data_IF_501031578097
#
_entry.id   IF_501031578097
#
_cell.length_a   1.000
_cell.length_b   1.000
_cell.length_c   1.000
_cell.angle_alpha   90.00
_cell.angle_beta   90.00
_cell.angle_gamma   90.00
#
_symmetry.space_group_name_H-M   'P 1'
#
loop_
_entity.id
_entity.type
_entity.pdbx_description
1 polymer ?
#
# COMPACT_ATOMS: atom_id res chain seq x y z
N UNK A 1 4.23 -1.52 0.08
CA UNK A 1 4.70 -2.40 -0.63
C UNK A 1 6.33 -1.62 -0.27
N UNK A 2 7.05 -2.69 0.04
CA UNK A 2 8.60 -2.22 0.38
C UNK A 2 9.45 -3.13 -0.58
N UNK A 3 9.34 -2.09 -1.97
CA UNK A 3 10.28 -2.85 -3.17
C UNK A 3 11.60 -2.94 -2.80
N UNK A 4 12.63 -3.43 -3.14
CA UNK A 4 13.78 -3.22 -3.30
C UNK A 4 14.61 -2.90 -4.90
N UNK A 5 15.90 -2.72 -4.49
CA UNK A 5 16.09 -1.74 -6.00
C UNK A 5 16.65 -2.44 -7.40
N UNK A 6 16.06 -1.50 -7.76
CA UNK A 6 15.27 -2.47 -9.23
C UNK A 6 14.37 -3.04 -9.41
N UNK A 7 13.57 -2.89 -8.74
CA UNK A 7 11.77 -3.60 -8.66
C UNK A 7 10.59 -2.28 -8.32
N UNK A 8 10.01 -2.61 -9.55
CA UNK A 8 8.13 -1.55 -9.63
C UNK A 8 7.37 -2.00 -8.47
N UNK A 9 6.48 -1.02 -7.94
CA UNK A 9 5.23 -1.85 -7.79
C UNK A 9 4.69 -3.00 -8.69
N UNK A 10 4.85 -2.33 -9.53
CA UNK A 10 3.29 -3.91 -10.72
C UNK A 10 4.68 -4.60 -10.56
N UNK A 11 6.00 -4.72 -10.48
CA UNK A 11 6.97 -6.16 -10.14
C UNK A 11 6.44 -6.91 -8.96
N UNK A 12 5.87 -6.43 -7.89
CA UNK A 12 5.62 -6.97 -6.76
C UNK A 12 4.29 -7.81 -6.94
N UNK A 13 3.43 -7.59 -7.79
CA UNK A 13 1.72 -8.41 -8.07
C UNK A 13 2.28 -9.61 -9.32
N UNK A 14 1.57 -10.54 -8.87
CA UNK A 14 1.35 -11.79 -9.84
C UNK A 14 0.96 -10.76 -11.39
N UNK A 15 1.23 -11.36 -12.65
CA UNK A 15 1.62 -11.01 -13.78
C UNK A 15 0.24 -10.51 -14.58
N UNK A 16 -0.74 -11.10 -13.79
CA UNK A 16 -2.16 -10.99 -13.92
C UNK A 16 -2.69 -9.66 -13.54
N UNK A 17 -2.49 -9.52 -12.31
CA UNK A 17 -2.62 -8.38 -11.32
C UNK A 17 -2.17 -7.58 -12.01
N UNK A 18 -0.40 -7.01 -12.51
CA UNK A 18 0.37 -5.83 -13.31
C UNK A 18 -0.74 -6.03 -14.50
N UNK A 19 -0.99 -6.83 -15.31
CA UNK A 19 -1.52 -6.59 -16.69
C UNK A 19 -3.22 -6.13 -16.28
N UNK A 20 -3.60 -6.35 -15.37
CA UNK A 20 -4.98 -5.91 -15.16
C UNK A 20 -4.53 -4.23 -14.87
N UNK A 21 -3.61 -4.22 -14.35
CA UNK A 21 -3.58 -2.32 -13.76
C UNK A 21 -2.99 -1.41 -15.35
N UNK A 22 -2.42 -2.09 -16.03
CA UNK A 22 -2.18 -1.61 -17.72
C UNK A 22 -3.35 -1.80 -18.61
N UNK A 23 -4.41 -2.61 -18.47
CA UNK A 23 -5.69 -2.52 -19.52
C UNK A 23 -6.68 -1.32 -19.08
N UNK A 24 -6.76 -1.66 -17.41
CA UNK A 24 -7.47 -0.60 -17.27
C UNK A 24 -6.83 0.93 -17.67
N UNK A 25 -5.57 1.15 -17.46
CA UNK A 25 -5.02 2.44 -17.99
C UNK A 25 -4.79 2.76 -19.57
N UNK A 26 -5.18 1.35 -20.51
CA UNK A 26 -5.46 1.61 -22.04
C UNK A 26 -6.94 1.96 -21.90
N UNK A 27 -7.69 0.96 -21.01
CA UNK A 27 -9.29 1.49 -21.56
C UNK A 27 -10.10 2.27 -21.04
N UNK A 28 -9.69 2.94 -19.90
CA UNK A 28 -10.45 4.01 -18.86
C UNK A 28 -9.96 5.18 -18.37
N UNK A 29 -8.31 4.73 -18.31
CA UNK A 29 -7.34 5.72 -18.04
C UNK A 29 -6.64 6.98 -18.98
N UNK A 30 -7.30 7.15 -20.14
CA UNK A 30 -6.43 7.98 -21.24
C UNK A 30 -5.13 7.36 -21.79
N UNK A 31 -4.68 6.01 -21.96
CA UNK A 31 -3.70 5.20 -21.92
C UNK A 31 -2.20 5.51 -21.06
N UNK A 32 -2.62 6.40 -19.88
CA UNK A 32 -1.68 6.27 -18.95
C UNK A 32 -1.62 6.61 -17.70
N UNK A 33 -3.02 6.72 -17.38
CA UNK A 33 -3.61 6.41 -15.55
C UNK A 33 -4.78 5.53 -15.59
N UNK A 34 -4.16 5.49 -14.16
CA UNK A 34 -4.99 4.13 -13.43
C UNK A 34 -6.07 5.04 -13.20
N UNK A 35 -7.53 4.55 -13.14
CA UNK A 35 -8.66 4.93 -12.33
C UNK A 35 -8.49 4.95 -10.93
N UNK A 36 -8.91 5.52 -9.94
CA UNK A 36 -9.47 5.04 -8.70
C UNK A 36 -10.03 3.49 -8.66
N UNK A 37 -9.18 2.69 -7.35
CA UNK A 37 -9.86 1.64 -7.24
C UNK A 37 -10.78 2.03 -6.17
N UNK A 38 -11.95 1.32 -6.32
CA UNK A 38 -13.12 1.97 -4.91
C UNK A 38 -12.72 1.11 -3.71
N UNK A 39 -13.01 2.41 -2.76
CA UNK A 39 -12.71 2.04 -1.18
C UNK A 39 -12.77 0.30 -0.78
N UNK A 40 -14.21 0.28 -0.95
CA UNK A 40 -14.78 -0.66 -0.84
C UNK A 40 -14.01 -2.19 -0.83
N UNK A 41 -12.97 -2.10 -2.38
CA UNK A 41 -12.09 -3.20 -2.63
C UNK A 41 -10.98 -3.01 -1.63
N UNK A 42 -10.54 -2.19 -0.90
CA UNK A 42 -9.41 -1.85 -0.06
C UNK A 42 -10.02 -2.41 1.38
N UNK A 43 -11.77 -3.20 1.83
CA UNK A 43 -11.74 -3.38 2.99
C UNK A 43 -12.42 -2.57 3.67
N UNK A 44 -12.89 -1.27 2.80
CA UNK A 44 -13.43 -0.35 4.45
C UNK A 44 -15.10 -0.88 3.78
N UNK A 45 -15.67 -0.92 5.06
CA UNK A 45 -16.96 -1.86 5.12
C UNK A 45 -18.09 -0.76 5.19
N UNK A 46 -17.59 0.51 6.24
CA UNK A 46 -18.85 1.72 6.05
C UNK A 46 -19.07 2.35 4.78
N UNK A 47 -20.47 2.67 4.39
CA UNK A 47 -20.60 3.08 3.31
C UNK A 47 -20.58 4.50 2.99
N UNK A 48 -20.33 5.18 3.75
CA UNK A 48 -20.62 6.83 4.09
C UNK A 48 -18.87 6.83 3.96
N UNK A 49 -17.92 6.39 4.78
CA UNK A 49 -16.76 6.18 4.83
C UNK A 49 -16.28 5.98 3.33
N UNK A 50 -16.61 5.33 2.80
CA UNK A 50 -16.37 4.67 1.41
C UNK A 50 -16.07 5.18 0.39
N UNK A 51 -17.74 6.41 0.72
CA UNK A 51 -18.05 7.19 -0.63
C UNK A 51 -17.26 8.43 0.02
N UNK A 52 -16.99 9.10 1.43
CA UNK A 52 -16.19 10.29 1.26
C UNK A 52 -14.95 9.62 0.68
N UNK A 53 -14.38 8.54 0.30
CA UNK A 53 -12.88 8.32 0.02
C UNK A 53 -12.70 8.25 -1.37
N UNK A 54 -13.59 7.86 -1.81
CA UNK A 54 -13.84 7.35 -3.32
C UNK A 54 -13.99 8.94 -4.29
N UNK A 55 -14.53 10.03 -3.35
CA UNK A 55 -15.11 11.51 -4.15
C UNK A 55 -13.29 11.95 -3.52
N UNK A 56 -12.52 11.73 -3.03
CA UNK A 56 -11.31 12.54 -3.27
C UNK A 56 -9.90 11.14 -3.61
N UNK A 57 -10.38 10.35 -4.30
CA UNK A 57 -9.29 9.79 -4.85
C UNK A 57 -9.66 10.07 -6.39
N UNK A 58 -7.63 10.55 -6.85
CA UNK A 58 -8.05 10.67 -8.44
C UNK A 58 -6.91 9.44 -8.85
N UNK A 59 -6.99 9.49 -10.61
CA UNK A 59 -7.00 8.58 -11.03
C UNK A 59 -4.75 8.63 -10.60
N UNK A 60 -4.53 7.16 -10.91
CA UNK A 60 -3.15 7.36 -10.37
C UNK A 60 -2.19 7.17 -12.21
N UNK A 61 -0.84 7.97 -12.24
CA UNK A 61 0.18 7.82 -13.55
C UNK A 61 0.55 5.95 -13.25
N UNK A 62 0.18 5.69 -14.55
CA UNK A 62 0.37 3.97 -14.23
C UNK A 62 2.09 3.99 -14.18
N UNK A 63 2.84 5.36 -15.00
CA UNK A 63 4.35 5.10 -15.10
C UNK A 63 4.83 4.48 -13.83
N UNK A 64 4.52 5.29 -12.95
CA UNK A 64 4.92 5.37 -11.26
C UNK A 64 4.51 4.12 -10.97
N UNK A 65 3.60 3.09 -11.17
CA UNK A 65 3.80 1.90 -10.59
C UNK A 65 4.49 0.99 -11.50
N UNK A 66 4.72 1.40 -12.70
CA UNK A 66 5.80 0.42 -14.10
C UNK A 66 7.55 0.77 -13.80
N UNK A 67 7.60 2.20 -13.26
CA UNK A 67 8.90 2.22 -13.25
C UNK A 67 10.02 1.98 -12.19
N UNK A 68 11.33 1.33 -12.73
CA UNK A 68 11.99 0.49 -11.33
C UNK A 68 12.52 1.53 -10.17
N UNK A 69 12.67 0.80 -9.26
CA UNK A 69 13.13 1.75 -8.64
C UNK A 69 14.67 1.77 -8.58
N UNK A 70 15.31 3.10 -8.52
CA UNK A 70 16.89 3.03 -8.85
C UNK A 70 17.28 3.73 -7.07
N UNK A 71 17.77 3.34 -6.17
CA UNK A 71 18.42 3.31 -5.14
C UNK A 71 19.88 3.72 -4.88
N UNK A 72 20.16 4.73 -4.92
CA UNK A 72 21.72 5.13 -4.75
C UNK A 72 22.20 5.23 -3.56
N UNK A 73 21.34 5.23 -2.54
CA UNK A 73 22.24 5.00 -1.06
C UNK A 73 22.21 3.80 -0.65
N UNK A 74 22.71 3.14 0.28
CA UNK A 74 22.09 1.81 1.09
C UNK A 74 21.89 2.29 2.54
N UNK A 75 21.88 3.59 2.95
CA UNK A 75 21.75 4.73 4.09
C UNK A 75 20.38 4.15 4.31
N UNK A 76 19.47 3.34 3.86
CA UNK A 76 18.19 2.83 4.40
C UNK A 76 18.25 2.47 5.91
N UNK A 77 19.35 1.96 6.41
CA UNK A 77 19.56 0.98 7.32
C UNK A 77 20.13 1.78 8.61
N UNK A 78 19.72 3.48 8.67
CA UNK A 78 20.17 4.15 9.86
C UNK A 78 18.76 5.06 10.20
N UNK A 79 17.87 4.38 9.70
CA UNK A 79 16.60 5.41 9.64
C UNK A 79 15.45 3.80 10.38
N UNK A 80 15.16 4.33 11.93
CA UNK A 80 13.73 3.35 12.42
C UNK A 80 12.83 3.05 11.40
N UNK A 81 12.49 1.75 10.93
CA UNK A 81 11.18 1.68 10.10
C UNK A 81 10.19 1.09 10.89
N UNK A 82 9.05 1.51 10.09
CA UNK A 82 7.79 0.94 10.86
C UNK A 82 6.87 0.28 9.99
N UNK A 83 6.36 -1.21 10.37
CA UNK A 83 5.31 -1.49 8.98
C UNK A 83 4.35 -2.70 9.81
N UNK A 84 3.23 -1.52 9.78
CA UNK A 84 1.86 -1.90 10.17
C UNK A 84 1.00 -2.91 8.78
N UNK A 85 0.28 -3.92 9.37
CA UNK A 85 -0.02 -5.08 8.60
C UNK A 85 -1.73 -4.45 8.74
N UNK A 86 -2.09 -4.29 7.93
CA UNK A 86 -3.87 -4.21 7.38
C UNK A 86 -4.28 -5.54 7.42
N UNK A 87 -4.88 -6.49 8.57
CA UNK A 87 -5.13 -8.21 8.69
C UNK A 87 -6.38 -8.28 7.61
N UNK A 88 -7.26 -7.58 7.77
CA UNK A 88 -8.25 -7.81 6.65
C UNK A 88 -8.12 -7.42 5.14
N UNK A 89 -6.80 -7.05 5.38
CA UNK A 89 -5.90 -6.84 3.43
C UNK A 89 -5.26 -8.15 3.39
N UNK A 90 -5.58 -9.29 3.44
CA UNK A 90 -3.84 -9.93 3.55
C UNK A 90 -2.99 -10.00 2.41
N UNK A 91 -3.31 -9.47 1.35
CA UNK A 91 -2.19 -9.25 0.45
C UNK A 91 -0.97 -8.88 0.70
N UNK A 92 -0.46 -8.28 1.59
CA UNK A 92 1.12 -8.04 2.66
C UNK A 92 1.10 -8.97 3.87
N UNK A 93 0.81 -10.26 3.95
CA UNK A 93 1.11 -10.61 4.76
C UNK A 93 2.65 -11.17 4.50
N UNK A 94 2.97 -11.65 3.79
CA UNK A 94 3.91 -11.98 2.97
C UNK A 94 5.56 -10.58 3.28
N UNK A 95 4.52 -9.79 3.06
CA UNK A 95 5.63 -8.78 3.24
C UNK A 95 5.72 -8.15 4.95
N UNK A 96 5.00 -8.72 5.62
CA UNK A 96 5.02 -8.13 6.82
C UNK A 96 5.63 -9.11 7.67
N UNK A 97 5.81 -10.69 7.36
CA UNK A 97 6.24 -12.03 7.54
C UNK A 97 8.07 -11.62 7.38
N UNK A 98 8.43 -11.57 6.44
CA UNK A 98 9.86 -11.11 6.02
C UNK A 98 10.38 -9.89 7.10
N UNK A 99 9.14 -8.92 7.07
CA UNK A 99 10.08 -7.65 7.73
C UNK A 99 10.19 -8.44 9.54
N UNK A 100 9.18 -8.88 9.57
CA UNK A 100 9.04 -8.97 11.39
C UNK A 100 10.72 -9.99 11.60
N UNK A 101 11.29 -10.33 10.63
CA UNK A 101 12.64 -10.96 11.02
C UNK A 101 14.06 -9.90 11.15
N UNK A 102 13.74 -9.05 9.93
CA UNK A 102 14.56 -7.76 10.13
C UNK A 102 15.09 -7.35 11.68
N UNK A 103 15.77 -6.79 12.10
CA UNK A 103 15.46 -6.24 13.70
C UNK A 103 15.25 -4.68 13.68
N UNK A 104 16.06 -4.45 12.26
CA UNK A 104 15.52 -2.95 11.55
C UNK A 104 14.38 -2.63 11.33
N UNK A 105 13.16 -3.32 11.58
CA UNK A 105 11.65 -2.94 11.39
C UNK A 105 11.29 -3.35 12.77
N UNK A 106 10.21 -2.32 12.92
CA UNK A 106 8.99 -2.73 13.86
C UNK A 106 7.67 -3.08 13.20
N UNK A 107 7.54 -3.83 13.45
CA UNK A 107 6.10 -4.58 12.89
C UNK A 107 5.01 -4.59 13.56
N UNK A 108 3.86 -3.89 13.59
CA UNK A 108 2.29 -3.92 13.88
C UNK A 108 1.35 -4.58 13.07
N UNK A 109 0.24 -4.81 13.29
CA UNK A 109 -0.71 -5.00 12.78
C UNK A 109 -1.92 -5.16 13.62
N UNK A 110 -3.20 -4.18 12.81
CA UNK A 110 -4.76 -3.85 12.74
C UNK A 110 -5.48 -4.66 12.17
N UNK A 111 -6.22 -4.92 12.68
CA UNK A 111 -7.85 -5.68 12.36
C UNK A 111 -8.66 -4.75 11.52
N UNK A 112 -8.15 -4.65 10.42
CA UNK A 112 -8.81 -3.77 9.83
C UNK A 112 -8.28 -4.22 7.64
N UNK A 113 -9.29 -3.32 7.00
CA UNK A 113 -9.08 -3.19 5.56
C UNK A 113 -7.58 -2.14 5.55
N UNK A 114 -7.29 -2.30 3.91
CA UNK A 114 -5.55 -1.55 3.41
C UNK A 114 -6.07 -0.34 4.50
N UNK A 115 -6.79 0.68 3.92
CA UNK A 115 -6.70 2.18 4.46
C UNK A 115 -7.34 2.72 6.11
N UNK A 116 -6.07 1.98 6.64
CA UNK A 116 -6.00 2.35 8.16
C UNK A 116 -6.03 3.47 8.86
N UNK A 117 -5.81 4.07 8.16
CA UNK A 117 -5.85 5.76 8.87
C UNK A 117 -6.80 6.46 8.49
N UNK A 118 -7.75 5.95 7.92
CA UNK A 118 -9.55 6.17 7.54
C UNK A 118 -10.11 5.66 8.34
N UNK A 119 -10.00 3.90 8.64
CA UNK A 119 -10.80 2.87 9.11
C UNK A 119 -10.24 2.95 11.02
N UNK A 120 -9.20 3.35 11.11
CA UNK A 120 -8.58 3.17 13.04
C UNK A 120 -7.53 4.46 12.47
N UNK A 121 -7.83 5.75 12.76
CA UNK A 121 -7.07 6.78 12.58
C UNK A 121 -5.97 6.80 13.63
N UNK A 122 -6.68 6.54 14.62
CA UNK A 122 -6.37 6.35 16.40
C UNK A 122 -5.33 5.74 17.03
N UNK A 123 -5.47 4.25 16.51
CA UNK A 123 -5.01 3.26 16.60
C UNK A 123 -3.77 3.38 15.91
N UNK A 124 -3.40 4.17 14.55
CA UNK A 124 -2.20 4.40 13.64
C UNK A 124 -1.58 5.63 14.16
N UNK A 125 -2.48 6.30 15.27
CA UNK A 125 -1.67 7.69 15.53
C UNK A 125 -0.47 7.54 16.48
N UNK A 126 -1.25 6.53 17.43
CA UNK A 126 -0.63 5.87 19.04
C UNK A 126 0.47 4.99 18.37
N UNK A 127 0.21 4.30 17.59
CA UNK A 127 1.46 3.22 16.99
C UNK A 127 2.59 4.45 16.41
N UNK A 128 2.31 5.29 16.01
CA UNK A 128 3.34 6.60 15.49
C UNK A 128 3.96 7.46 16.25
N UNK A 129 2.89 7.79 17.55
CA UNK A 129 3.22 8.64 18.47
C UNK A 129 4.40 7.38 19.32
N UNK A 130 4.71 5.85 19.07
CA UNK A 130 5.38 5.43 19.79
C UNK A 130 4.45 5.17 21.30
N UNK A 131 3.24 5.28 21.04
CA UNK A 131 2.19 5.04 22.67
C UNK A 131 1.95 2.86 22.37
N UNK A 132 2.14 2.62 23.65
CA UNK A 132 1.39 1.06 23.57
C UNK A 132 0.18 0.69 23.07
N UNK A 133 -0.40 -0.18 22.02
CA UNK A 133 -1.59 -0.03 22.08
C UNK A 133 -2.34 -1.03 22.83
#
# INVERSE_FOLDING_TARGET
>A
LVPENGQSALSLLSPEGAESFRKKAASTGDGWKIPPIPAAAFGVTDPDLAAWIDRRCVPHPLASMEQPLALTHPARRDIPCTYILAEDFPNFKPVHARLAEDPAWTCHSLPCGHDVMAIMPKELSDILDGRSI
#
